data_IF_718472149667
#
_entry.id   IF_718472149667
#
_cell.length_a   1.000
_cell.length_b   1.000
_cell.length_c   1.000
_cell.angle_alpha   90.00
_cell.angle_beta   90.00
_cell.angle_gamma   90.00
#
_symmetry.space_group_name_H-M   'P 1'
#
loop_
_entity.id
_entity.type
_entity.pdbx_description
1 polymer ?
#
# COMPACT_ATOMS: atom_id res chain seq x y z
N UNK A 1 12.60 -27.62 -32.26
CA UNK A 1 11.41 -27.57 -32.06
C UNK A 1 10.63 -27.81 -30.87
N UNK A 2 9.92 -26.88 -30.31
CA UNK A 2 9.05 -27.37 -29.13
C UNK A 2 9.57 -28.94 -28.10
N UNK A 3 9.11 -29.17 -26.80
CA UNK A 3 8.49 -29.87 -26.01
C UNK A 3 8.28 -29.12 -24.83
N UNK A 4 7.46 -28.54 -24.89
CA UNK A 4 6.34 -28.76 -23.79
C UNK A 4 6.56 -29.10 -22.52
N UNK A 5 6.13 -28.04 -21.59
CA UNK A 5 6.43 -27.67 -20.18
C UNK A 5 4.82 -28.73 -19.93
N UNK A 6 4.64 -29.57 -18.87
CA UNK A 6 3.65 -30.15 -18.15
C UNK A 6 4.33 -29.60 -16.53
N UNK A 7 3.90 -29.06 -15.70
CA UNK A 7 3.77 -29.19 -14.45
C UNK A 7 2.65 -29.52 -14.01
N UNK A 8 3.17 -31.16 -13.11
CA UNK A 8 2.41 -31.49 -12.35
C UNK A 8 3.50 -31.20 -11.05
N UNK A 9 2.71 -30.39 -10.35
CA UNK A 9 3.13 -30.49 -9.02
C UNK A 9 2.23 -31.35 -8.11
N UNK A 10 2.29 -32.64 -7.41
CA UNK A 10 2.31 -33.58 -6.73
C UNK A 10 2.63 -33.15 -5.32
N UNK A 11 1.31 -32.96 -4.83
CA UNK A 11 1.64 -32.92 -3.41
C UNK A 11 2.20 -33.85 -3.14
N UNK A 12 3.26 -34.21 -1.65
CA UNK A 12 3.85 -34.90 -1.12
C UNK A 12 3.37 -34.46 0.67
N UNK A 13 2.57 -34.81 1.27
CA UNK A 13 2.55 -34.67 2.55
C UNK A 13 3.35 -35.76 3.46
N UNK A 14 4.59 -35.63 3.91
CA UNK A 14 5.12 -36.21 5.33
C UNK A 14 5.66 -35.45 6.21
N UNK A 15 5.21 -36.66 7.72
CA UNK A 15 5.75 -35.72 9.01
C UNK A 15 7.13 -35.68 8.95
N UNK A 16 7.36 -35.08 9.73
CA UNK A 16 8.62 -34.74 10.80
C UNK A 16 9.85 -36.25 10.77
N UNK A 17 10.76 -36.30 10.60
CA UNK A 17 11.62 -36.83 11.70
C UNK A 17 13.24 -36.29 10.85
N UNK A 18 13.86 -35.69 11.67
CA UNK A 18 15.40 -35.95 11.43
C UNK A 18 16.52 -35.74 10.01
N UNK A 19 17.22 -34.56 10.73
CA UNK A 19 18.48 -34.64 10.05
C UNK A 19 19.15 -34.08 8.74
N UNK A 20 19.44 -33.33 8.67
CA UNK A 20 20.91 -32.74 8.05
C UNK A 20 21.50 -31.86 7.59
N UNK A 21 22.08 -30.96 8.44
CA UNK A 21 23.38 -30.22 8.10
C UNK A 21 24.11 -30.06 6.33
N UNK A 22 23.43 -29.51 6.17
CA UNK A 22 24.14 -29.14 4.73
C UNK A 22 25.00 -27.45 4.64
N UNK A 23 26.33 -27.75 4.36
CA UNK A 23 26.88 -26.51 4.68
C UNK A 23 26.30 -25.35 3.98
N UNK A 24 26.10 -25.94 2.55
CA UNK A 24 25.72 -24.99 1.56
C UNK A 24 24.39 -24.06 1.33
N UNK A 25 23.76 -24.82 2.57
CA UNK A 25 22.16 -24.22 2.34
C UNK A 25 22.52 -23.00 3.36
N UNK A 26 22.97 -23.11 4.19
CA UNK A 26 23.34 -22.05 5.34
C UNK A 26 24.09 -20.89 4.90
N UNK A 27 25.41 -21.11 3.60
CA UNK A 27 26.11 -19.99 2.90
C UNK A 27 25.60 -19.73 2.05
N UNK A 28 24.30 -20.30 1.75
CA UNK A 28 23.66 -19.17 0.57
C UNK A 28 22.47 -18.69 0.72
N UNK A 29 22.09 -18.72 1.98
CA UNK A 29 21.69 -17.78 2.49
C UNK A 29 22.22 -16.90 3.24
N UNK A 30 23.39 -17.20 3.94
CA UNK A 30 24.32 -15.72 4.82
C UNK A 30 24.96 -15.21 3.25
N UNK A 31 25.15 -15.79 1.68
CA UNK A 31 25.58 -14.79 1.17
C UNK A 31 24.64 -14.00 0.61
N UNK A 32 23.39 -14.66 0.41
CA UNK A 32 22.38 -13.28 0.15
C UNK A 32 22.01 -12.63 1.49
N UNK A 33 21.97 -12.43 2.76
CA UNK A 33 21.86 -11.37 3.89
C UNK A 33 23.32 -10.58 3.48
N UNK A 34 24.43 -11.17 3.15
CA UNK A 34 25.89 -10.24 3.04
C UNK A 34 25.87 -9.64 1.99
N UNK A 35 24.97 -9.93 1.12
CA UNK A 35 24.73 -9.16 -0.73
C UNK A 35 23.37 -8.15 -0.10
N UNK A 36 22.98 -8.09 0.42
CA UNK A 36 21.42 -7.42 0.99
C UNK A 36 22.17 -5.80 2.15
N UNK A 37 22.93 -6.52 2.74
CA UNK A 37 23.74 -5.29 3.80
C UNK A 37 24.59 -3.97 3.33
N UNK A 38 25.16 -4.42 2.18
CA UNK A 38 25.70 -3.10 0.92
C UNK A 38 24.75 -2.43 0.76
N UNK A 39 23.47 -2.97 0.19
CA UNK A 39 22.45 -2.28 -0.59
C UNK A 39 21.24 -1.53 0.57
N UNK A 40 21.51 -1.59 1.81
CA UNK A 40 20.82 -1.09 2.68
C UNK A 40 21.44 0.00 3.58
N UNK A 41 22.26 1.07 2.54
CA UNK A 41 22.65 2.22 3.73
C UNK A 41 21.22 3.14 3.77
N UNK A 42 21.53 3.16 4.56
CA UNK A 42 20.22 4.61 5.24
C UNK A 42 20.82 5.84 4.58
N UNK A 43 19.84 6.63 4.22
CA UNK A 43 20.13 8.12 3.83
C UNK A 43 20.14 9.06 5.01
N UNK A 44 20.80 10.21 4.43
CA UNK A 44 20.96 11.45 5.78
C UNK A 44 19.09 11.53 6.33
N UNK A 45 18.19 11.25 5.28
CA UNK A 45 16.88 11.04 6.08
C UNK A 45 16.34 10.17 7.20
N UNK A 46 17.55 9.59 7.29
CA UNK A 46 17.37 7.87 8.07
C UNK A 46 16.88 6.73 7.65
N UNK A 47 16.19 7.00 6.42
CA UNK A 47 15.33 6.52 5.77
C UNK A 47 15.85 5.20 4.56
N UNK A 48 15.17 4.00 4.07
CA UNK A 48 16.48 3.56 2.76
C UNK A 48 15.41 3.32 1.76
N UNK A 49 15.62 2.51 0.65
CA UNK A 49 14.66 1.94 -0.22
C UNK A 49 13.33 0.91 0.11
N UNK A 50 14.56 0.31 1.21
CA UNK A 50 12.97 -0.85 2.22
C UNK A 50 12.56 -0.26 3.27
N UNK A 51 12.32 1.14 3.61
CA UNK A 51 11.67 1.56 4.62
C UNK A 51 10.43 1.33 3.96
N UNK A 52 9.18 1.10 5.26
CA UNK A 52 7.90 1.35 5.09
C UNK A 52 7.00 2.58 4.90
N UNK A 53 6.03 2.87 4.26
CA UNK A 53 4.93 3.42 4.60
C UNK A 53 4.39 3.91 5.76
N UNK A 54 4.77 3.02 7.16
CA UNK A 54 4.29 3.04 8.41
C UNK A 54 5.39 3.67 8.96
N UNK A 55 6.60 2.81 8.77
CA UNK A 55 7.60 3.47 9.65
C UNK A 55 8.07 4.51 9.19
N UNK A 56 8.08 5.22 8.07
CA UNK A 56 8.65 6.67 7.44
C UNK A 56 7.22 7.24 8.51
N UNK A 57 5.85 7.62 8.09
CA UNK A 57 4.86 8.27 9.00
C UNK A 57 4.56 8.05 10.93
N UNK A 58 5.58 7.03 11.21
CA UNK A 58 5.45 6.39 12.87
C UNK A 58 5.73 7.99 13.53
N UNK A 59 5.06 7.81 14.48
CA UNK A 59 4.85 8.91 15.57
C UNK A 59 3.91 10.37 14.74
N UNK A 60 3.29 10.52 13.50
CA UNK A 60 3.01 11.76 13.29
C UNK A 60 1.62 11.50 13.59
N UNK A 61 0.68 12.58 13.73
CA UNK A 61 -0.14 12.68 14.34
C UNK A 61 -1.24 13.69 13.13
N UNK A 62 -1.76 13.11 12.11
CA UNK A 62 -2.87 13.88 11.31
C UNK A 62 -4.06 14.10 11.54
N UNK A 63 -4.39 13.70 12.72
CA UNK A 63 -5.93 14.54 13.18
C UNK A 63 -6.10 16.13 12.84
N UNK A 64 -7.31 15.67 12.53
CA UNK A 64 -8.23 16.99 11.53
C UNK A 64 -7.77 17.47 10.69
N UNK A 65 -6.56 17.32 9.51
CA UNK A 65 -6.42 17.39 8.42
C UNK A 65 -7.22 16.27 7.38
N UNK A 66 -7.34 16.87 6.42
CA UNK A 66 -8.05 15.76 5.13
C UNK A 66 -6.86 16.30 3.97
N UNK A 67 -7.25 14.90 3.38
CA UNK A 67 -6.38 14.65 2.16
C UNK A 67 -6.96 14.12 1.01
N UNK A 68 -7.21 14.53 -0.32
CA UNK A 68 -7.60 13.89 -1.66
C UNK A 68 -6.75 12.76 -2.04
N UNK A 69 -6.68 11.93 -2.22
CA UNK A 69 -5.79 10.91 -3.04
C UNK A 69 -6.21 10.45 -4.08
N UNK A 70 -5.53 10.76 -5.04
CA UNK A 70 -5.90 10.46 -6.35
C UNK A 70 -5.66 9.06 -6.99
N UNK A 71 -6.41 8.19 -7.63
CA UNK A 71 -5.84 6.80 -7.96
C UNK A 71 -6.25 5.85 -6.72
N UNK A 72 -6.49 6.31 -5.79
CA UNK A 72 -6.84 5.67 -4.66
C UNK A 72 -7.04 4.06 -4.58
N UNK A 73 -7.46 3.32 -5.85
CA UNK A 73 -8.21 1.96 -5.87
C UNK A 73 -6.98 1.41 -5.93
N UNK A 74 -5.80 1.45 -6.34
CA UNK A 74 -4.51 0.63 -6.00
C UNK A 74 -3.02 1.09 -6.05
N UNK A 75 -2.24 -0.13 -5.88
CA UNK A 75 -0.77 0.45 -5.60
C UNK A 75 -0.41 1.40 -4.67
N UNK A 76 0.12 2.28 -5.28
CA UNK A 76 0.80 3.64 -4.19
C UNK A 76 -0.14 4.20 -3.22
N UNK A 77 -1.51 4.03 -4.22
CA UNK A 77 -2.57 5.09 -4.15
C UNK A 77 -3.52 4.66 -2.72
N UNK A 78 -3.44 3.29 -2.73
CA UNK A 78 -4.00 2.48 -1.61
C UNK A 78 -3.47 2.51 -0.55
N UNK A 79 -2.01 2.04 -0.52
CA UNK A 79 -1.29 1.99 0.34
C UNK A 79 -1.17 3.56 1.31
N UNK A 80 -0.93 4.49 0.55
CA UNK A 80 -1.08 5.81 0.98
C UNK A 80 -2.36 6.41 2.28
N UNK A 81 -3.41 5.80 1.10
CA UNK A 81 -4.83 6.32 1.72
C UNK A 81 -4.60 5.52 3.15
N UNK A 82 -4.07 4.02 3.24
CA UNK A 82 -4.39 3.35 4.41
C UNK A 82 -3.60 3.83 5.44
N UNK A 83 -2.27 4.24 5.12
CA UNK A 83 -0.81 4.99 6.09
C UNK A 83 -1.87 6.71 6.73
N UNK A 84 -2.25 7.22 5.74
CA UNK A 84 -2.44 8.22 6.38
C UNK A 84 -3.62 8.11 7.36
N UNK A 85 -4.81 7.36 6.89
CA UNK A 85 -6.05 7.00 8.23
C UNK A 85 -5.72 6.64 9.00
N UNK A 86 -4.53 5.71 9.22
CA UNK A 86 -3.78 5.27 9.91
C UNK A 86 -3.22 6.19 11.26
N UNK A 87 -3.13 7.17 10.73
CA UNK A 87 -2.55 8.77 11.27
C UNK A 87 -3.49 9.55 11.43
N UNK A 88 -4.67 9.22 11.59
CA UNK A 88 -6.19 9.66 11.93
C UNK A 88 -6.17 10.77 10.63
N UNK A 89 -6.11 10.95 9.50
CA UNK A 89 -6.04 11.79 8.31
C UNK A 89 -7.65 11.58 8.16
N UNK A 90 -8.12 12.47 7.29
CA UNK A 90 -9.76 12.02 7.00
C UNK A 90 -9.47 12.15 5.60
N UNK A 91 -9.13 10.82 4.85
CA UNK A 91 -8.86 10.56 3.18
C UNK A 91 -10.20 10.42 2.44
N UNK A 92 -9.96 11.63 1.30
CA UNK A 92 -10.76 11.07 0.46
C UNK A 92 -10.14 10.87 -0.91
N UNK A 93 -10.66 9.42 -0.75
CA UNK A 93 -10.36 8.11 -2.36
C UNK A 93 -11.00 8.80 -3.65
N UNK A 94 -10.21 9.61 -3.99
CA UNK A 94 -10.83 9.84 -5.28
C UNK A 94 -10.57 8.91 -6.54
N UNK A 95 -11.66 8.16 -7.09
CA UNK A 95 -11.22 6.85 -7.88
C UNK A 95 -12.16 6.89 -9.44
N UNK A 96 -11.77 6.67 -10.35
CA UNK A 96 -12.59 6.66 -11.29
C UNK A 96 -13.51 5.25 -11.38
N UNK A 97 -13.65 4.21 -10.98
CA UNK A 97 -14.40 2.89 -10.76
C UNK A 97 -14.66 3.36 -9.09
N UNK A 98 -15.69 3.31 -8.67
CA UNK A 98 -16.11 3.30 -7.93
C UNK A 98 -16.65 2.31 -6.33
N UNK A 99 -16.69 0.86 -7.61
CA UNK A 99 -16.53 -0.56 -6.75
C UNK A 99 -14.91 -0.61 -6.59
N UNK A 100 -14.18 -0.60 -7.21
CA UNK A 100 -12.90 -1.08 -7.07
C UNK A 100 -12.33 0.00 -5.36
N UNK A 101 -12.90 1.58 -5.63
CA UNK A 101 -12.28 2.44 -4.76
C UNK A 101 -13.25 1.51 -2.79
N UNK A 102 -14.64 1.24 -2.71
CA UNK A 102 -15.28 0.71 -1.58
C UNK A 102 -14.65 -0.28 -1.48
N UNK A 103 -13.84 -1.38 -2.05
CA UNK A 103 -13.67 -2.73 -2.21
C UNK A 103 -12.40 -1.92 -1.10
N UNK A 104 -11.52 -1.16 -1.66
CA UNK A 104 -10.40 -0.73 -0.92
C UNK A 104 -10.50 -0.34 0.48
N UNK A 105 -11.78 0.81 0.71
CA UNK A 105 -11.97 1.39 1.55
C UNK A 105 -12.53 0.46 2.64
N UNK A 106 -13.29 -0.51 2.02
CA UNK A 106 -13.41 -1.74 3.15
C UNK A 106 -12.69 -2.26 4.11
N UNK A 107 -11.43 -2.67 2.82
CA UNK A 107 -10.18 -3.41 3.77
C UNK A 107 -9.84 -2.38 4.42
N UNK A 108 -9.48 -0.86 4.33
CA UNK A 108 -8.69 0.00 4.88
C UNK A 108 -9.76 0.11 6.44
N UNK A 109 -11.04 0.12 6.31
CA UNK A 109 -11.78 0.17 7.43
C UNK A 109 -11.99 -0.74 8.53
N UNK A 110 -12.24 -2.47 7.75
CA UNK A 110 -11.64 -3.27 8.35
C UNK A 110 -10.48 -3.56 9.46
N UNK A 111 -9.28 -2.91 8.43
CA UNK A 111 -7.79 -3.09 9.78
C UNK A 111 -7.58 -2.00 10.25
N UNK A 112 -8.15 -0.84 10.50
CA UNK A 112 -8.46 0.20 11.19
C UNK A 112 -9.53 0.82 11.48
N UNK A 113 -10.47 0.68 12.12
CA UNK A 113 -11.67 0.58 12.70
C UNK A 113 -12.25 2.26 12.80
N UNK A 114 -11.10 3.14 13.37
CA UNK A 114 -11.21 4.26 13.66
C UNK A 114 -10.77 5.15 12.11
N UNK A 115 -10.68 4.57 10.87
CA UNK A 115 -10.26 5.33 9.97
C UNK A 115 -11.67 5.53 9.42
N UNK A 116 -11.35 7.71 9.07
CA UNK A 116 -12.41 8.23 8.23
C UNK A 116 -11.95 8.00 6.75
N UNK A 117 -12.46 7.70 5.98
CA UNK A 117 -12.02 6.95 4.50
C UNK A 117 -13.34 7.54 3.44
N UNK A 118 -13.89 8.15 2.87
CA UNK A 118 -15.07 8.95 1.65
C UNK A 118 -14.08 8.10 0.89
N UNK A 119 -15.09 7.87 -0.11
CA UNK A 119 -14.77 7.27 -1.85
C UNK A 119 -15.91 8.41 -2.53
N UNK A 120 -14.97 8.67 -3.57
CA UNK A 120 -15.81 10.31 -4.75
C UNK A 120 -15.37 9.97 -6.20
N UNK A 121 -16.15 9.75 -6.36
CA UNK A 121 -15.93 9.74 -8.37
C UNK A 121 -15.26 10.65 -8.90
N UNK A 122 -13.95 9.96 -9.31
CA UNK A 122 -12.84 11.25 -9.96
C UNK A 122 -12.63 10.68 -11.19
N UNK A 123 -12.66 11.15 -12.89
CA UNK A 123 -12.06 11.28 -13.60
C UNK A 123 -11.23 11.77 -14.66
N UNK A 124 -9.77 11.83 -14.11
CA UNK A 124 -9.38 12.94 -14.73
C UNK A 124 -9.50 13.75 -16.34
N UNK A 125 -9.74 12.73 -16.57
CA UNK A 125 -9.34 13.06 -18.51
C UNK A 125 -10.94 13.56 -18.92
N UNK A 126 -11.84 13.64 -17.42
CA UNK A 126 -13.08 15.24 -18.10
C UNK A 126 -12.73 16.20 -17.14
N UNK A 127 -12.91 17.40 -17.63
CA UNK A 127 -13.03 18.49 -17.17
C UNK A 127 -14.32 18.75 -16.39
N UNK A 128 -15.25 18.43 -17.21
CA UNK A 128 -16.73 18.33 -16.70
C UNK A 128 -16.22 17.07 -15.04
N UNK A 129 -16.25 16.33 -15.24
CA UNK A 129 -15.87 15.32 -13.34
C UNK A 129 -14.95 16.14 -12.85
N UNK A 130 -13.73 16.44 -13.23
CA UNK A 130 -12.53 17.72 -12.22
C UNK A 130 -13.61 18.61 -11.82
N UNK A 131 -14.78 19.57 -12.36
CA UNK A 131 -14.96 20.08 -11.77
C UNK A 131 -16.49 19.94 -10.93
N UNK A 132 -16.99 18.29 -11.10
CA UNK A 132 -18.04 18.08 -10.37
C UNK A 132 -17.36 17.79 -8.62
N UNK A 133 -16.74 17.45 -9.27
CA UNK A 133 -16.19 16.74 -7.51
C UNK A 133 -15.11 17.84 -7.34
N UNK A 134 -14.50 18.26 -7.53
CA UNK A 134 -14.33 19.88 -6.92
C UNK A 134 -15.52 20.57 -6.51
N UNK A 135 -16.55 20.60 -6.89
CA UNK A 135 -17.58 21.57 -6.13
C UNK A 135 -18.50 20.35 -5.23
N UNK A 136 -17.98 18.99 -5.33
CA UNK A 136 -18.87 18.10 -4.25
C UNK A 136 -17.69 18.00 -3.34
N UNK A 137 -16.66 18.09 -3.28
CA UNK A 137 -15.61 17.87 -2.21
C UNK A 137 -16.03 19.40 -1.60
N UNK A 138 -15.97 21.07 -2.16
CA UNK A 138 -15.97 22.04 -1.61
C UNK A 138 -17.84 21.96 -1.31
N UNK A 139 -18.83 21.33 -0.92
CA UNK A 139 -20.21 21.35 -0.38
C UNK A 139 -19.91 20.57 0.93
N UNK A 140 -18.80 19.58 1.24
CA UNK A 140 -18.48 18.87 1.86
C UNK A 140 -18.24 20.05 3.35
N UNK A 141 -17.71 20.75 3.24
CA UNK A 141 -17.19 21.90 3.81
C UNK A 141 -16.16 21.36 4.80
N UNK A 142 -15.17 20.74 4.32
CA UNK A 142 -13.71 19.92 4.71
C UNK A 142 -12.75 20.96 4.23
N UNK A 143 -11.70 21.48 5.02
CA UNK A 143 -10.68 21.44 4.42
C UNK A 143 -9.75 21.11 3.70
N UNK A 144 -9.32 21.29 2.87
CA UNK A 144 -8.42 20.67 1.68
C UNK A 144 -6.72 21.15 2.25
N UNK A 145 -5.74 19.81 2.91
CA UNK A 145 -4.72 20.00 3.44
C UNK A 145 -3.83 19.02 2.39
N UNK A 146 -4.04 17.97 2.25
CA UNK A 146 -2.83 17.14 1.60
C UNK A 146 -3.48 17.14 0.02
N UNK A 147 -2.97 17.10 -0.84
CA UNK A 147 -3.96 16.66 -2.46
C UNK A 147 -2.51 15.75 -2.93
N UNK A 148 -2.83 14.68 -3.55
CA UNK A 148 -1.84 13.08 -3.95
C UNK A 148 -2.22 12.82 -5.34
#
# INVERSE_FOLDING_TARGET
>A
NNITILCETKAITTNNLLASSSPYLYKQKQIHKTKMWLFKRKGPSGFSSSSTAEEVTHGIDGSGLTAIVTGASSGIGSETSRVLALRGVHVIMAVRNMTAGENVRDAIVTEIPAAKVDTMELDLSSLASVKKFASDFKSSGRPLNLLM
#
